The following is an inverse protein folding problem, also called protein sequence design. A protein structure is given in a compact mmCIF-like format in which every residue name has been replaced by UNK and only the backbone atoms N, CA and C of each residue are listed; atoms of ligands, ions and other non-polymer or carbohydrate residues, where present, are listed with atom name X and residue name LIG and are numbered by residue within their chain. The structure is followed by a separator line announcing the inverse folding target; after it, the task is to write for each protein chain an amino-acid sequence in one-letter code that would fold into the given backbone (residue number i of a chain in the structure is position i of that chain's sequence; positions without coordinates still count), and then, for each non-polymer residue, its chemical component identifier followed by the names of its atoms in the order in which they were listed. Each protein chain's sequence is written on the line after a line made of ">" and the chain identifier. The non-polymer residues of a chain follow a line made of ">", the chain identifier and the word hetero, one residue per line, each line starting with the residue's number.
data_IF_135644392302
#
_entry.id   IF_135644392302
#
_cell.length_a   1.000
_cell.length_b   1.000
_cell.length_c   1.000
_cell.angle_alpha   90.00
_cell.angle_beta   90.00
_cell.angle_gamma   90.00
#
_symmetry.space_group_name_H-M   'P 1'
#
loop_
_entity.id
_entity.type
_entity.pdbx_description
1 polymer ?
#
# COMPACT_ATOMS: atom_id res chain seq x y z
N UNK A 1 0.11 -17.70 -4.65
CA UNK A 1 0.08 -16.34 -4.52
C UNK A 1 0.95 -15.66 -5.53
N UNK A 2 -0.22 -15.37 -6.58
CA UNK A 2 0.34 -14.65 -7.83
C UNK A 2 1.57 -13.39 -7.83
N UNK A 3 2.33 -12.80 -8.55
CA UNK A 3 2.87 -11.46 -8.57
C UNK A 3 2.29 -10.16 -8.37
N UNK A 4 0.90 -10.78 -8.90
CA UNK A 4 0.14 -9.51 -8.91
C UNK A 4 -0.56 -8.96 -7.45
N UNK A 5 -1.18 -10.56 -6.73
CA UNK A 5 -1.44 -10.80 -5.39
C UNK A 5 -0.46 -10.26 -4.53
N UNK A 6 0.89 -10.28 -4.54
CA UNK A 6 2.10 -10.14 -4.20
C UNK A 6 2.28 -8.60 -3.74
N UNK A 7 2.14 -8.01 -5.42
CA UNK A 7 2.09 -6.01 -4.99
C UNK A 7 1.04 -5.96 -4.66
N UNK A 8 -0.19 -6.50 -4.96
CA UNK A 8 -1.38 -5.76 -4.28
C UNK A 8 -1.23 -5.92 -2.67
N UNK A 9 -0.56 -6.97 -2.13
CA UNK A 9 -0.62 -7.30 -0.47
C UNK A 9 0.52 -6.12 -0.18
N UNK A 10 1.50 -5.73 -0.66
CA UNK A 10 2.70 -5.32 -0.37
C UNK A 10 2.16 -3.44 -0.57
N UNK A 11 1.49 -3.08 -1.47
CA UNK A 11 0.74 -1.67 -1.88
C UNK A 11 -0.33 -1.36 -0.30
N UNK A 12 -1.26 -2.86 -0.17
CA UNK A 12 -1.93 -2.34 1.17
C UNK A 12 -0.74 -2.02 2.09
N UNK A 13 -0.19 -3.11 2.42
CA UNK A 13 0.90 -3.07 4.04
C UNK A 13 1.30 -1.54 3.67
N UNK A 14 1.85 -1.15 2.73
CA UNK A 14 2.38 0.49 2.81
C UNK A 14 1.16 1.30 2.65
N UNK A 15 0.03 1.61 2.49
CA UNK A 15 -0.77 2.30 2.79
C UNK A 15 -1.10 2.04 4.14
N UNK A 16 -1.16 1.16 4.95
CA UNK A 16 -1.77 0.69 6.25
C UNK A 16 -0.42 1.46 6.68
N UNK A 17 1.31 1.58 6.55
CA UNK A 17 1.62 1.34 7.23
C UNK A 17 1.92 3.47 7.76
N UNK A 18 1.98 4.10 5.98
CA UNK A 18 1.84 5.50 5.71
C UNK A 18 0.23 5.67 6.81
N UNK A 19 -0.45 5.55 6.78
CA UNK A 19 -1.72 5.68 8.13
C UNK A 19 -1.64 5.64 9.30
N UNK A 20 -1.03 4.51 9.96
CA UNK A 20 -0.22 4.23 11.17
C UNK A 20 0.61 5.53 11.39
N UNK A 21 1.36 5.42 10.67
CA UNK A 21 2.56 6.36 11.09
C UNK A 21 2.09 7.84 11.26
N UNK A 22 1.15 8.50 10.40
CA UNK A 22 0.45 9.87 10.21
C UNK A 22 -0.17 9.90 11.37
N UNK A 23 -0.81 9.03 11.99
CA UNK A 23 -1.98 9.14 12.81
C UNK A 23 -0.90 8.88 14.39
N UNK A 24 0.11 8.56 14.53
CA UNK A 24 1.33 8.58 15.55
C UNK A 24 1.76 9.82 15.60
N UNK A 25 1.99 10.68 14.48
CA UNK A 25 2.77 11.86 14.44
C UNK A 25 1.93 12.84 13.63
N UNK A 26 0.91 13.07 14.08
CA UNK A 26 0.15 14.48 13.54
C UNK A 26 0.76 15.63 13.11
N UNK A 27 1.55 16.13 13.91
CA UNK A 27 2.28 17.32 13.62
C UNK A 27 3.75 16.83 12.68
N UNK A 28 3.95 15.41 11.62
CA UNK A 28 5.03 15.66 10.56
C UNK A 28 4.48 15.94 9.04
N UNK A 29 5.21 16.53 8.54
CA UNK A 29 5.05 16.80 7.36
C UNK A 29 4.72 15.46 6.55
N UNK A 30 4.01 15.44 5.87
CA UNK A 30 3.84 14.24 4.68
C UNK A 30 5.11 13.63 4.22
N UNK A 31 6.20 14.20 3.81
CA UNK A 31 7.31 14.20 3.03
C UNK A 31 8.52 13.45 4.10
N UNK A 32 8.39 13.82 5.20
CA UNK A 32 8.40 12.80 6.65
C UNK A 32 8.22 11.59 6.87
N UNK A 33 6.95 11.70 6.57
CA UNK A 33 6.17 10.14 6.83
C UNK A 33 6.48 9.58 5.45
N UNK A 34 6.61 9.96 4.59
CA UNK A 34 6.79 9.41 3.21
C UNK A 34 8.09 8.48 3.15
N UNK A 35 9.17 9.89 3.65
CA UNK A 35 10.37 8.66 3.51
C UNK A 35 10.68 7.73 4.78
N UNK A 36 9.88 8.22 6.09
CA UNK A 36 10.22 6.88 6.77
C UNK A 36 9.46 5.39 6.16
N UNK A 37 8.60 5.48 5.57
CA UNK A 37 7.77 4.92 5.23
C UNK A 37 8.46 3.62 3.94
N UNK A 38 9.24 4.25 3.26
CA UNK A 38 9.98 4.48 2.22
C UNK A 38 11.03 3.42 2.65
N UNK A 39 11.99 4.17 3.82
CA UNK A 39 13.03 3.08 4.60
C UNK A 39 12.25 1.79 5.23
N UNK A 40 11.39 1.44 5.86
CA UNK A 40 11.05 0.69 6.30
C UNK A 40 10.67 -0.43 5.09
N UNK A 41 9.94 -0.27 3.69
CA UNK A 41 9.33 -0.80 2.99
C UNK A 41 10.65 -1.01 1.71
N UNK A 42 11.43 -0.93 1.73
CA UNK A 42 12.53 -0.86 1.01
C UNK A 42 12.17 -0.33 -0.57
N UNK A 43 11.62 0.91 -0.34
CA UNK A 43 10.93 1.24 -1.69
C UNK A 43 11.23 2.99 -2.37
N UNK A 44 11.38 3.46 -3.45
CA UNK A 44 11.69 4.55 -3.38
C UNK A 44 10.35 5.53 -2.69
N UNK A 45 10.80 7.11 -2.75
CA UNK A 45 9.86 7.63 -1.75
C UNK A 45 8.69 8.10 -2.97
N UNK A 46 8.88 8.45 -4.02
CA UNK A 46 8.70 8.29 -5.82
C UNK A 46 7.27 7.49 -5.74
N UNK A 47 7.55 5.89 -5.39
CA UNK A 47 6.82 5.09 -5.28
C UNK A 47 5.96 4.54 -4.00
N UNK A 48 6.46 5.30 -3.39
CA UNK A 48 5.28 5.21 -1.81
C UNK A 48 3.88 6.17 -2.51
N UNK A 49 4.43 7.48 -2.93
CA UNK A 49 3.85 8.54 -3.38
C UNK A 49 2.60 7.92 -3.81
N UNK A 50 3.00 7.33 -5.39
CA UNK A 50 2.39 6.57 -5.99
C UNK A 50 1.35 5.37 -5.62
N UNK A 51 1.65 4.59 -5.19
CA UNK A 51 1.02 3.61 -4.11
C UNK A 51 -0.26 4.25 -3.09
N UNK A 52 -0.02 5.42 -2.03
CA UNK A 52 -0.64 6.17 -1.89
C UNK A 52 -2.02 6.78 -2.40
N UNK A 53 -1.34 7.64 -3.70
CA UNK A 53 -2.13 8.56 -4.89
C UNK A 53 -2.81 7.26 -5.63
N UNK A 54 -2.44 6.05 -5.75
CA UNK A 54 -2.90 5.19 -6.31
C UNK A 54 -3.31 5.41 -7.50
N UNK A 55 -1.46 5.97 -8.05
CA UNK A 55 -1.17 5.89 -9.50
C UNK A 55 -0.54 5.09 -10.22
N UNK A 56 -0.89 5.04 -12.02
CA UNK A 56 -0.48 4.10 -12.53
C UNK A 56 -0.33 2.62 -12.45
N UNK A 57 0.21 1.88 -12.27
CA UNK A 57 0.32 0.77 -12.04
C UNK A 57 -0.12 0.21 -10.76
N UNK A 58 0.08 0.93 -9.47
CA UNK A 58 -0.82 0.95 -7.87
C UNK A 58 -2.17 0.94 -7.86
N UNK A 59 -3.04 2.14 -9.23
CA UNK A 59 -4.31 1.57 -8.48
C UNK A 59 -4.80 0.38 -8.10
N UNK A 60 -5.89 0.27 -7.27
CA UNK A 60 -6.57 -1.11 -7.05
C UNK A 60 -7.35 -1.09 -8.07
N UNK A 61 -7.53 -2.32 -8.94
CA UNK A 61 -8.73 -2.24 -9.85
C UNK A 61 -9.75 -3.13 -9.14
N UNK A 62 -10.92 -2.47 -9.12
CA UNK A 62 -12.20 -2.90 -8.59
C UNK A 62 -12.32 -4.43 -9.34
N UNK A 63 -12.15 -4.35 -10.51
CA UNK A 63 -12.58 -6.32 -10.47
C UNK A 63 -11.27 -7.04 -9.51
N UNK A 64 -10.34 -6.95 -9.01
CA UNK A 64 -9.32 -7.77 -8.29
C UNK A 64 -9.74 -8.08 -7.18
N UNK A 65 -10.85 -6.88 -6.27
CA UNK A 65 -10.92 -7.42 -4.96
C UNK A 65 -12.13 -8.00 -5.08
N UNK A 66 -12.97 -8.11 -6.27
CA UNK A 66 -14.35 -9.25 -6.17
C UNK A 66 -13.10 -10.85 -6.05
N UNK A 67 -12.43 -10.82 -6.60
CA UNK A 67 -11.51 -12.19 -7.29
C UNK A 67 -11.16 -13.04 -5.31
N UNK A 68 -10.77 -12.37 -4.79
CA UNK A 68 -10.16 -12.62 -3.75
C UNK A 68 -11.60 -13.18 -2.64
N UNK A 69 -12.49 -12.11 -2.75
CA UNK A 69 -13.71 -12.89 -1.93
C UNK A 69 -13.92 -14.20 -2.09
N UNK A 70 -13.31 -14.99 -2.99
CA UNK A 70 -14.59 -16.25 -3.41
C UNK A 70 -13.78 -17.53 -3.53
N UNK A 71 -12.54 -17.14 -2.57
CA UNK A 71 -11.60 -18.46 -2.24
C UNK A 71 -11.55 -18.63 -1.16
N UNK A 72 -11.96 -18.12 -0.25
CA UNK A 72 -12.02 -17.85 1.11
C UNK A 72 -13.46 -18.71 1.76
N UNK A 73 -13.98 -20.14 0.85
CA UNK A 73 -14.66 -20.88 1.58
C UNK A 73 -14.91 -22.45 1.08
N UNK A 74 -13.66 -23.29 1.26
CA UNK A 74 -13.63 -24.38 1.05
C UNK A 74 -12.54 -24.51 2.12
N UNK A 75 -13.29 -24.96 3.56
CA UNK A 75 -12.95 -25.77 4.13
C UNK A 75 -14.38 -25.39 5.68
#
# INVERSE_FOLDING_TARGET
>A
MTRKERMQERNALVRKQFYELLAKNPKWRIDAIVDEVAKKSFLSSRTIDAIINYEGIYKDNPADSKRNAGQNKIV
#
